data_IF_821127628708
#
_entry.id   IF_821127628708
#
_cell.length_a   1.000
_cell.length_b   1.000
_cell.length_c   1.000
_cell.angle_alpha   90.00
_cell.angle_beta   90.00
_cell.angle_gamma   90.00
#
_symmetry.space_group_name_H-M   'P 1'
#
loop_
_entity.id
_entity.type
_entity.pdbx_description
1 polymer ?
#
# COMPACT_ATOMS: atom_id res chain seq x y z
N UNK A 1 12.74 -36.44 -27.98
CA UNK A 1 11.39 -35.86 -27.27
C UNK A 1 11.05 -35.58 -25.86
N UNK A 2 11.45 -36.17 -24.67
CA UNK A 2 11.95 -35.55 -23.59
C UNK A 2 11.86 -34.40 -23.03
N UNK A 3 13.17 -33.93 -23.96
CA UNK A 3 13.82 -32.40 -23.86
C UNK A 3 13.17 -31.67 -23.91
N UNK A 4 11.83 -31.54 -24.98
CA UNK A 4 11.40 -30.76 -26.05
C UNK A 4 9.95 -30.42 -24.44
N UNK A 5 9.59 -31.50 -24.16
CA UNK A 5 7.97 -31.98 -23.40
C UNK A 5 8.70 -30.87 -22.21
N UNK A 6 9.77 -31.14 -21.47
CA UNK A 6 10.22 -30.37 -20.25
C UNK A 6 10.57 -29.00 -20.49
N UNK A 7 11.01 -28.40 -21.22
CA UNK A 7 11.15 -27.23 -21.88
C UNK A 7 9.96 -26.76 -22.41
N UNK A 8 8.74 -27.10 -22.38
CA UNK A 8 7.06 -26.35 -22.99
C UNK A 8 6.64 -26.38 -21.36
N UNK A 9 7.09 -27.60 -20.56
CA UNK A 9 6.29 -27.58 -19.26
C UNK A 9 6.59 -26.22 -18.35
N UNK A 10 8.30 -26.20 -18.65
CA UNK A 10 8.82 -24.88 -17.58
C UNK A 10 8.60 -23.84 -18.96
N UNK A 11 8.54 -23.52 -19.36
CA UNK A 11 7.64 -22.25 -20.17
C UNK A 11 6.51 -21.84 -19.88
N UNK A 12 5.38 -22.84 -20.04
CA UNK A 12 3.92 -22.92 -19.28
C UNK A 12 3.84 -22.78 -18.08
N UNK A 13 4.94 -23.14 -17.30
CA UNK A 13 4.76 -22.97 -15.80
C UNK A 13 5.12 -21.27 -15.41
N UNK A 14 5.94 -20.75 -16.01
CA UNK A 14 6.15 -19.21 -16.26
C UNK A 14 5.50 -18.23 -16.77
N UNK A 15 4.45 -18.83 -17.92
CA UNK A 15 3.37 -17.37 -18.07
C UNK A 15 2.06 -17.74 -16.83
N UNK A 16 2.13 -18.33 -16.57
CA UNK A 16 0.73 -18.49 -15.93
C UNK A 16 1.14 -17.25 -14.54
N UNK A 17 2.15 -16.78 -14.28
CA UNK A 17 2.72 -15.93 -13.01
C UNK A 17 2.69 -14.51 -13.59
N UNK A 18 1.28 -14.04 -14.24
CA UNK A 18 1.98 -12.57 -14.22
C UNK A 18 0.05 -11.89 -14.63
N UNK A 19 -0.48 -12.56 -13.98
CA UNK A 19 -1.86 -11.83 -13.89
C UNK A 19 -1.76 -11.02 -12.65
N UNK A 20 -1.49 -9.82 -12.22
CA UNK A 20 -1.20 -8.85 -11.40
C UNK A 20 -2.42 -8.52 -12.02
N UNK A 21 -3.86 -8.88 -11.45
CA UNK A 21 -5.11 -7.94 -11.17
C UNK A 21 -4.07 -6.83 -9.48
N UNK A 22 -4.42 -5.74 -10.02
CA UNK A 22 -4.21 -5.12 -8.66
C UNK A 22 -5.46 -4.98 -7.67
N UNK A 23 -4.98 -5.84 -6.75
CA UNK A 23 -5.64 -5.88 -5.85
C UNK A 23 -5.54 -5.12 -5.35
N UNK A 24 -6.93 -4.45 -5.24
CA UNK A 24 -7.50 -2.94 -4.22
C UNK A 24 -7.26 -4.13 -2.83
N UNK A 25 -6.66 -3.04 -1.90
CA UNK A 25 -6.59 -3.52 -0.27
C UNK A 25 -7.69 -3.52 -0.16
N UNK A 26 -7.90 -4.44 0.99
CA UNK A 26 -9.50 -4.91 1.50
C UNK A 26 -9.37 -3.88 2.77
N UNK A 27 -11.17 -3.32 3.22
CA UNK A 27 -11.00 -2.18 4.01
C UNK A 27 -10.28 -3.21 5.85
N UNK A 28 -10.18 -4.23 5.93
CA UNK A 28 -9.24 -4.93 6.66
C UNK A 28 -8.31 -4.85 6.93
N UNK A 29 -7.21 -4.87 5.39
CA UNK A 29 -5.80 -4.31 5.13
C UNK A 29 -5.54 -2.98 5.26
N UNK A 30 -6.51 -2.24 4.96
CA UNK A 30 -6.26 -0.83 5.21
C UNK A 30 -6.13 -0.19 6.29
N UNK A 31 -7.32 -1.22 7.32
CA UNK A 31 -7.60 -0.89 8.55
C UNK A 31 -6.28 -1.68 9.69
N UNK A 32 -5.77 -2.20 9.84
CA UNK A 32 -4.86 -3.04 10.03
C UNK A 32 -3.30 -1.92 9.81
N UNK A 33 -3.10 -1.98 8.81
CA UNK A 33 -1.93 -1.20 8.00
C UNK A 33 -1.97 0.37 9.14
N UNK A 34 -3.33 1.06 8.78
CA UNK A 34 -3.36 2.37 9.40
C UNK A 34 -3.05 2.33 11.16
N UNK A 35 -3.57 0.80 11.53
CA UNK A 35 -2.99 0.85 13.00
C UNK A 35 -1.42 1.10 13.48
N UNK A 36 -0.60 -0.15 12.41
CA UNK A 36 0.13 -0.60 12.31
C UNK A 36 1.04 0.55 12.18
N UNK A 37 0.70 1.49 11.30
CA UNK A 37 1.55 3.19 10.94
C UNK A 37 1.35 3.51 12.02
N UNK A 38 0.11 3.68 12.89
CA UNK A 38 0.12 4.77 14.16
C UNK A 38 0.80 4.16 14.93
N UNK A 39 1.36 2.91 15.05
CA UNK A 39 2.45 2.15 15.99
C UNK A 39 3.85 2.48 15.40
N UNK A 40 4.14 2.08 14.46
CA UNK A 40 5.32 2.61 13.86
C UNK A 40 5.68 3.94 13.70
N UNK A 41 4.95 4.95 13.49
CA UNK A 41 5.41 6.27 13.73
C UNK A 41 5.34 6.82 15.11
N UNK A 42 5.48 6.06 16.30
CA UNK A 42 6.14 6.19 17.60
C UNK A 42 7.08 5.56 17.50
N UNK A 43 7.58 4.53 16.65
CA UNK A 43 8.98 3.71 17.29
C UNK A 43 9.90 4.40 16.21
N UNK A 44 9.80 4.71 15.54
CA UNK A 44 10.15 5.47 14.04
C UNK A 44 10.79 3.95 13.13
N UNK A 45 9.59 2.87 13.20
CA UNK A 45 9.52 1.41 12.35
C UNK A 45 10.28 1.85 10.58
N UNK A 46 9.87 2.91 10.27
CA UNK A 46 10.09 2.93 8.84
C UNK A 46 10.87 4.42 8.52
N UNK A 47 11.75 4.49 7.93
CA UNK A 47 12.79 5.90 6.94
C UNK A 47 11.63 6.46 6.30
N UNK A 48 11.50 7.67 6.52
CA UNK A 48 10.55 8.31 5.21
C UNK A 48 11.52 8.47 4.04
N UNK A 49 10.71 8.46 3.21
CA UNK A 49 11.80 9.11 1.57
C UNK A 49 11.13 10.04 0.92
N UNK A 50 11.79 10.99 0.22
CA UNK A 50 11.58 11.96 0.06
C UNK A 50 10.44 12.08 -0.75
N UNK A 51 9.68 10.86 -1.57
CA UNK A 51 8.37 11.00 -1.77
C UNK A 51 7.59 10.98 -0.46
N UNK A 52 7.62 10.42 -0.02
CA UNK A 52 6.56 10.32 1.42
C UNK A 52 6.41 11.88 2.14
N UNK A 53 7.87 12.90 2.10
CA UNK A 53 8.14 14.29 2.44
C UNK A 53 6.67 14.95 1.59
N UNK A 54 7.01 14.93 0.39
CA UNK A 54 6.59 15.72 -0.94
C UNK A 54 5.07 15.47 -0.69
N UNK A 55 4.93 14.21 -0.56
CA UNK A 55 3.12 13.97 -0.65
C UNK A 55 2.58 14.08 0.94
N UNK A 56 3.59 14.08 1.62
CA UNK A 56 2.84 14.32 3.56
C UNK A 56 2.71 16.36 2.98
N UNK A 57 3.57 17.03 2.70
CA UNK A 57 3.03 18.11 2.42
C UNK A 57 2.08 18.47 1.10
N UNK A 58 1.99 17.69 0.71
CA UNK A 58 0.50 17.71 -0.45
C UNK A 58 -1.21 17.53 0.54
N UNK A 59 -0.94 16.68 1.07
CA UNK A 59 -1.92 16.07 1.78
C UNK A 59 -2.32 17.41 3.42
N UNK A 60 -0.98 17.63 3.82
CA UNK A 60 -1.35 18.88 4.69
C UNK A 60 -1.97 20.04 3.77
N UNK A 61 -1.47 20.26 2.25
CA UNK A 61 -2.20 21.46 1.75
C UNK A 61 -3.72 21.00 1.25
N UNK A 62 -3.86 19.54 1.86
CA UNK A 62 -6.06 19.44 1.66
C UNK A 62 -6.01 19.03 0.10
N UNK A 63 -4.80 18.49 -0.36
CA UNK A 63 -4.98 18.25 -2.16
C UNK A 63 -5.06 16.87 -2.67
N UNK A 64 -5.12 15.73 -1.38
CA UNK A 64 -5.69 14.27 -1.60
C UNK A 64 -7.08 14.24 -1.76
N UNK A 65 -7.44 13.42 -2.59
CA UNK A 65 -8.94 12.90 -2.46
C UNK A 65 -9.20 11.94 -1.16
N UNK A 66 -10.25 12.23 -0.90
CA UNK A 66 -10.47 11.55 0.68
C UNK A 66 -11.83 11.08 0.38
N UNK A 67 -12.33 9.83 1.25
CA UNK A 67 -13.31 9.69 1.19
C UNK A 67 -14.08 8.75 3.38
N UNK A 68 -15.08 9.05 3.49
CA UNK A 68 -15.53 7.84 4.65
C UNK A 68 -15.60 6.69 4.08
N UNK A 69 -14.91 5.70 4.42
CA UNK A 69 -15.47 4.46 4.53
C UNK A 69 -16.36 3.81 5.68
N UNK A 70 -17.02 2.99 5.04
CA UNK A 70 -17.65 2.13 6.40
C UNK A 70 -16.78 1.27 7.13
N UNK A 71 -16.23 1.38 8.35
CA UNK A 71 -15.52 0.78 8.89
C UNK A 71 -13.76 1.05 9.17
N UNK A 72 -14.23 2.23 8.56
CA UNK A 72 -12.94 3.18 9.07
C UNK A 72 -13.14 4.13 10.15
N UNK A 73 -11.81 4.04 11.05
CA UNK A 73 -11.76 5.14 11.63
C UNK A 73 -11.61 6.29 11.79
N UNK A 74 -12.69 7.01 10.54
CA UNK A 74 -12.32 8.75 9.97
C UNK A 74 -12.35 8.30 8.23
N UNK A 75 -12.28 9.62 7.76
CA UNK A 75 -11.66 9.27 6.39
C UNK A 75 -10.21 9.15 5.70
N UNK A 76 -10.38 8.56 4.98
CA UNK A 76 -9.52 8.32 4.42
C UNK A 76 -8.84 8.28 2.85
N UNK A 77 -7.24 8.41 2.46
CA UNK A 77 -7.51 8.47 1.09
C UNK A 77 -8.18 8.01 0.30
N UNK A 78 -7.34 8.59 -1.08
CA UNK A 78 -8.35 8.00 -2.44
C UNK A 78 -7.28 7.82 -3.27
N UNK A 79 -6.83 6.74 -3.52
CA UNK A 79 -5.54 6.25 -4.32
C UNK A 79 -6.01 5.57 -5.91
N UNK A 80 -4.86 5.46 -6.56
CA UNK A 80 -5.15 4.38 -7.50
C UNK A 80 -3.83 3.45 -7.39
N UNK A 81 -2.70 3.52 -6.40
CA UNK A 81 -2.01 3.42 -6.04
C UNK A 81 -1.97 2.44 -4.49
N UNK A 82 -1.99 1.25 -4.98
CA UNK A 82 -2.63 0.55 -3.92
C UNK A 82 -1.85 0.30 -2.57
N UNK A 83 -1.10 1.02 -2.43
CA UNK A 83 0.41 1.11 -1.07
C UNK A 83 -0.08 2.59 -0.41
N UNK A 84 -0.85 3.32 -0.79
CA UNK A 84 -1.41 4.41 -0.03
C UNK A 84 -2.80 4.39 -0.31
N UNK A 85 -3.49 4.11 -0.85
CA UNK A 85 -5.18 3.87 -0.80
C UNK A 85 -5.16 3.61 0.70
N UNK A 86 -6.77 3.84 0.64
CA UNK A 86 -7.21 3.77 2.05
C UNK A 86 -6.23 4.42 3.51
N UNK A 87 -5.13 5.36 3.27
CA UNK A 87 -4.31 5.56 4.39
C UNK A 87 -5.12 6.39 4.96
N UNK A 88 -5.10 6.62 6.52
CA UNK A 88 -5.59 7.45 7.62
C UNK A 88 -5.21 8.93 6.65
N UNK A 89 -6.08 9.57 6.83
CA UNK A 89 -6.58 11.18 6.34
C UNK A 89 -5.58 12.31 7.12
N UNK A 90 -4.98 11.81 8.16
CA UNK A 90 -4.78 12.37 9.34
C UNK A 90 -3.35 12.12 9.43
N UNK A 91 -2.95 10.59 9.25
CA UNK A 91 -1.93 10.18 9.30
C UNK A 91 -0.87 10.12 7.37
N UNK A 92 -1.89 10.80 6.61
CA UNK A 92 -1.16 11.18 5.45
C UNK A 92 -0.43 12.19 5.31
N UNK A 93 -0.95 13.29 6.52
CA UNK A 93 -0.26 14.59 6.59
C UNK A 93 1.05 13.97 7.01
N UNK A 94 1.89 13.24 7.59
CA UNK A 94 3.02 13.01 8.72
C UNK A 94 3.97 11.78 7.24
N UNK A 95 5.37 12.22 7.16
CA UNK A 95 5.92 11.22 6.02
C UNK A 95 6.61 10.00 7.08
N UNK A 96 6.41 9.85 7.67
CA UNK A 96 6.67 8.34 8.74
C UNK A 96 5.51 7.83 8.87
N UNK A 97 4.65 8.13 9.10
CA UNK A 97 3.38 7.36 9.22
C UNK A 97 3.26 7.12 7.55
N UNK A 98 2.94 7.53 6.77
CA UNK A 98 3.27 7.25 5.44
C UNK A 98 4.47 6.18 4.82
N UNK A 99 5.45 6.36 5.39
CA UNK A 99 6.39 5.20 5.21
C UNK A 99 6.04 3.87 5.78
N UNK A 100 5.62 4.06 7.04
CA UNK A 100 5.47 3.12 7.86
C UNK A 100 4.04 2.00 7.15
N UNK A 101 2.79 2.71 6.79
CA UNK A 101 1.89 2.29 5.76
C UNK A 101 2.52 1.85 4.45
N UNK A 102 2.96 2.27 3.75
CA UNK A 102 3.22 1.95 2.64
C UNK A 102 3.94 0.58 2.85
N UNK A 103 4.84 0.27 4.20
CA UNK A 103 6.02 -0.75 4.26
C UNK A 103 4.86 -1.93 4.66
N UNK A 104 3.76 -1.76 5.60
CA UNK A 104 2.57 -2.85 5.70
C UNK A 104 2.17 -3.24 4.56
N UNK A 105 1.83 -2.06 3.82
CA UNK A 105 0.94 -2.80 2.19
C UNK A 105 1.93 -3.82 1.66
N UNK A 106 3.15 -3.17 1.24
CA UNK A 106 4.04 -4.13 0.83
C UNK A 106 4.26 -5.21 1.11
N UNK A 107 4.27 -5.56 2.65
CA UNK A 107 4.36 -7.06 3.46
C UNK A 107 3.51 -7.38 2.87
N UNK A 108 1.98 -7.30 2.86
CA UNK A 108 0.69 -7.58 2.21
C UNK A 108 0.79 -8.14 1.27
N UNK A 109 1.57 -7.50 -0.15
CA UNK A 109 1.67 -7.70 -1.53
C UNK A 109 0.82 -6.96 -2.48
N UNK A 110 0.63 -5.58 -1.56
CA UNK A 110 0.61 -4.51 -2.45
C UNK A 110 1.24 -3.10 -2.65
#
# INVERSE_FOLDING_TARGET
>A
MAKLIAIILGVALHLASVIAHADVPTIGDMSACNQEAREGYRNRSASPTSRDEVDAATARRGRDAKAVLPGATGAVTQSEDPQIHGMDAQGATDAAYRAAYRVCMRKRGF
#
